data_IF_839460509439
#
_entry.id   IF_839460509439
#
_cell.length_a   1.000
_cell.length_b   1.000
_cell.length_c   1.000
_cell.angle_alpha   90.00
_cell.angle_beta   90.00
_cell.angle_gamma   90.00
#
_symmetry.space_group_name_H-M   'P 1'
#
loop_
_entity.id
_entity.type
_entity.pdbx_description
1 polymer ?
#
# COMPACT_ATOMS: atom_id res chain seq x y z
N UNK A 1 7.47 -127.23 -18.25
CA UNK A 1 8.26 -126.84 -19.70
C UNK A 1 7.52 -127.85 -21.00
N UNK A 2 7.05 -126.78 -22.10
CA UNK A 2 6.04 -127.15 -23.39
C UNK A 2 7.11 -127.31 -24.72
N UNK A 3 6.98 -128.27 -24.88
CA UNK A 3 8.07 -128.08 -26.58
C UNK A 3 6.80 -127.88 -27.88
N UNK A 4 7.46 -126.78 -28.45
CA UNK A 4 6.70 -126.06 -29.72
C UNK A 4 7.95 -126.13 -31.00
N UNK A 5 6.65 -126.99 -31.79
CA UNK A 5 7.65 -126.66 -33.14
C UNK A 5 7.23 -126.15 -33.96
N UNK A 6 8.71 -125.19 -33.87
CA UNK A 6 8.55 -124.07 -35.57
C UNK A 6 7.79 -125.04 -36.66
N UNK A 7 6.58 -124.67 -37.41
CA UNK A 7 5.97 -124.97 -38.68
C UNK A 7 6.54 -124.84 -39.68
N UNK A 8 7.97 -123.59 -40.18
CA UNK A 8 8.61 -123.28 -41.30
C UNK A 8 10.25 -123.94 -41.11
N UNK A 9 10.64 -124.10 -40.26
CA UNK A 9 11.79 -124.76 -40.38
C UNK A 9 12.12 -125.95 -39.65
N UNK A 10 11.00 -126.29 -38.84
CA UNK A 10 11.39 -127.47 -38.27
C UNK A 10 12.09 -127.76 -36.64
N UNK A 11 12.65 -126.86 -36.59
CA UNK A 11 13.50 -126.80 -35.02
C UNK A 11 12.36 -126.99 -33.97
N UNK A 12 12.85 -127.44 -33.03
CA UNK A 12 11.91 -127.62 -31.79
C UNK A 12 12.88 -126.56 -30.65
N UNK A 13 12.08 -125.93 -30.48
CA UNK A 13 12.46 -125.02 -29.44
C UNK A 13 11.26 -125.17 -28.02
N UNK A 14 12.33 -124.77 -26.91
CA UNK A 14 11.80 -125.18 -25.44
C UNK A 14 10.98 -123.81 -24.77
N UNK A 15 9.99 -123.85 -24.13
CA UNK A 15 9.39 -122.27 -23.99
C UNK A 15 9.67 -122.58 -22.32
N UNK A 16 10.76 -121.98 -21.76
CA UNK A 16 10.90 -121.83 -20.61
C UNK A 16 9.79 -121.02 -19.62
N UNK A 17 9.34 -121.25 -18.24
CA UNK A 17 8.25 -120.79 -17.78
C UNK A 17 8.72 -119.24 -17.59
N UNK A 18 10.22 -118.90 -16.91
CA UNK A 18 10.94 -117.88 -16.67
C UNK A 18 10.79 -117.13 -18.01
N UNK A 19 10.95 -117.50 -18.95
CA UNK A 19 10.89 -116.57 -20.43
C UNK A 19 9.56 -115.82 -20.31
N UNK A 20 8.66 -116.87 -19.74
CA UNK A 20 7.23 -116.12 -20.15
C UNK A 20 7.31 -114.82 -19.08
N UNK A 21 7.28 -115.63 -17.94
CA UNK A 21 7.38 -114.09 -16.51
C UNK A 21 8.15 -113.45 -16.66
N UNK A 22 8.98 -113.38 -17.60
CA UNK A 22 9.83 -111.88 -17.77
C UNK A 22 9.23 -111.07 -19.08
N UNK A 23 8.66 -112.03 -20.00
CA UNK A 23 7.44 -110.98 -21.24
C UNK A 23 6.40 -110.48 -20.28
N UNK A 24 5.83 -110.97 -19.17
CA UNK A 24 4.71 -110.37 -18.39
C UNK A 24 4.99 -109.42 -17.31
N UNK A 25 6.64 -109.38 -16.99
CA UNK A 25 6.70 -108.65 -15.94
C UNK A 25 7.33 -107.17 -17.25
N UNK A 26 7.85 -107.52 -18.16
CA UNK A 26 8.15 -106.63 -19.39
C UNK A 26 6.63 -105.68 -19.61
N UNK A 27 5.87 -106.71 -19.86
CA UNK A 27 4.69 -105.91 -20.13
C UNK A 27 3.60 -104.72 -19.36
N UNK A 28 3.83 -105.59 -18.17
CA UNK A 28 3.07 -104.91 -16.42
C UNK A 28 4.17 -103.67 -16.49
N UNK A 29 5.38 -103.76 -16.39
CA UNK A 29 6.22 -102.60 -16.04
C UNK A 29 6.36 -101.64 -17.27
N UNK A 30 5.67 -101.75 -18.47
CA UNK A 30 5.72 -101.60 -19.69
C UNK A 30 4.29 -100.07 -19.03
N UNK A 31 3.39 -101.07 -19.09
CA UNK A 31 2.05 -100.68 -18.76
C UNK A 31 2.01 -99.58 -17.70
N UNK A 32 2.71 -100.32 -16.97
CA UNK A 32 2.85 -99.32 -15.45
C UNK A 32 3.48 -97.84 -15.53
N UNK A 33 4.57 -98.26 -16.36
CA UNK A 33 4.96 -97.11 -16.28
C UNK A 33 4.57 -95.97 -17.30
N UNK A 34 3.83 -96.08 -18.27
CA UNK A 34 2.75 -95.40 -19.23
C UNK A 34 1.32 -95.14 -18.48
N UNK A 35 0.98 -95.65 -17.47
CA UNK A 35 -0.19 -95.21 -16.26
C UNK A 35 0.51 -94.26 -15.43
N UNK A 36 1.89 -94.06 -15.00
CA UNK A 36 2.13 -93.31 -14.59
C UNK A 36 2.47 -92.15 -14.82
N UNK A 37 2.95 -92.09 -16.19
CA UNK A 37 3.18 -91.09 -16.95
C UNK A 37 1.78 -90.25 -17.25
N UNK A 38 0.71 -91.24 -17.64
CA UNK A 38 -0.28 -90.66 -17.64
C UNK A 38 -1.00 -89.57 -16.30
N UNK A 39 -0.89 -90.58 -15.30
CA UNK A 39 -1.18 -89.64 -13.99
C UNK A 39 -0.21 -88.49 -13.51
N UNK A 40 1.19 -88.28 -14.09
CA UNK A 40 1.78 -87.70 -13.81
C UNK A 40 1.32 -86.03 -15.15
N UNK A 41 1.12 -86.33 -15.98
CA UNK A 41 0.47 -85.58 -16.90
C UNK A 41 -0.73 -85.04 -16.41
N UNK A 42 -1.48 -85.82 -15.73
CA UNK A 42 -3.06 -84.90 -15.55
C UNK A 42 -2.86 -84.31 -14.24
N UNK A 43 -1.77 -84.74 -13.32
CA UNK A 43 -1.49 -83.68 -12.02
C UNK A 43 -0.74 -82.18 -12.75
N UNK A 44 0.30 -82.53 -13.22
CA UNK A 44 1.02 -81.54 -13.90
C UNK A 44 -0.48 -80.27 -14.40
N UNK A 45 -1.13 -80.81 -14.97
CA UNK A 45 -2.13 -80.34 -15.59
C UNK A 45 -3.66 -79.55 -14.87
N UNK A 46 -3.29 -80.29 -14.11
CA UNK A 46 -4.40 -79.68 -12.55
C UNK A 46 -3.73 -78.75 -11.84
N UNK A 47 -2.28 -78.97 -11.81
CA UNK A 47 -1.45 -77.89 -11.03
C UNK A 47 -1.31 -76.55 -11.72
N UNK A 48 -1.07 -76.66 -13.26
CA UNK A 48 -1.11 -75.55 -13.81
C UNK A 48 -2.35 -74.47 -14.00
N UNK A 49 -4.11 -75.33 -14.07
CA UNK A 49 -4.96 -74.75 -14.03
C UNK A 49 -5.43 -74.59 -12.69
N UNK A 50 -4.85 -74.91 -11.80
CA UNK A 50 -4.80 -74.24 -10.27
C UNK A 50 -3.82 -72.96 -10.09
N UNK A 51 -2.95 -73.05 -10.62
CA UNK A 51 -2.31 -71.83 -11.08
C UNK A 51 -3.03 -70.41 -11.53
N UNK A 52 -3.22 -70.81 -12.91
CA UNK A 52 -4.11 -69.94 -13.58
C UNK A 52 -5.46 -69.21 -13.21
N UNK A 53 -5.90 -70.16 -12.15
CA UNK A 53 -7.02 -69.71 -11.18
C UNK A 53 -6.44 -69.02 -10.07
N UNK A 54 -5.42 -69.04 -9.72
CA UNK A 54 -4.83 -67.81 -8.72
C UNK A 54 -4.45 -66.84 -9.31
N UNK A 55 -3.77 -66.92 -10.59
CA UNK A 55 -3.48 -65.78 -11.24
C UNK A 55 -4.41 -64.89 -11.49
N UNK A 56 -5.35 -65.30 -12.00
CA UNK A 56 -7.05 -64.97 -12.34
C UNK A 56 -7.33 -63.92 -10.80
N UNK A 57 -7.09 -64.86 -9.98
CA UNK A 57 -7.86 -64.15 -8.80
C UNK A 57 -6.94 -62.78 -8.29
N UNK A 58 -5.77 -63.22 -8.21
CA UNK A 58 -4.89 -61.87 -8.29
C UNK A 58 -5.34 -60.88 -9.25
N UNK A 59 -5.32 -61.13 -10.57
CA UNK A 59 -5.36 -60.21 -11.29
C UNK A 59 -6.99 -59.26 -10.87
N UNK A 60 -8.25 -59.93 -10.42
CA UNK A 60 -8.98 -59.04 -10.28
C UNK A 60 -9.24 -58.32 -9.27
N UNK A 61 -8.28 -58.92 -8.34
CA UNK A 61 -7.82 -58.06 -6.74
C UNK A 61 -7.01 -57.07 -7.43
N UNK A 62 -6.30 -57.26 -7.82
CA UNK A 62 -5.21 -55.97 -8.45
C UNK A 62 -5.95 -54.77 -9.16
N UNK A 63 -7.02 -55.13 -10.13
CA UNK A 63 -7.98 -54.50 -10.73
C UNK A 63 -8.89 -54.05 -10.05
N UNK A 64 -9.36 -54.39 -9.13
CA UNK A 64 -10.94 -53.58 -8.14
C UNK A 64 -9.30 -52.88 -6.85
N UNK A 65 -8.28 -52.94 -6.52
CA UNK A 65 -7.44 -51.96 -6.01
C UNK A 65 -7.46 -51.01 -6.63
N UNK A 66 -7.12 -50.91 -7.89
CA UNK A 66 -6.50 -50.00 -8.53
C UNK A 66 -8.01 -48.98 -8.58
N UNK A 67 -9.36 -49.88 -9.26
CA UNK A 67 -10.47 -48.82 -9.44
C UNK A 67 -10.71 -47.78 -8.10
N UNK A 68 -10.45 -48.78 -6.89
CA UNK A 68 -10.82 -48.07 -5.54
C UNK A 68 -9.83 -47.07 -5.32
N UNK A 69 -8.25 -47.08 -5.79
CA UNK A 69 -7.02 -46.17 -5.86
C UNK A 69 -7.72 -44.75 -6.78
N UNK A 70 -7.94 -45.35 -7.64
CA UNK A 70 -8.60 -44.39 -8.58
C UNK A 70 -9.93 -43.41 -8.35
N UNK A 71 -10.64 -44.21 -7.68
CA UNK A 71 -11.53 -43.27 -7.01
C UNK A 71 -11.07 -42.12 -5.62
N UNK A 72 -10.31 -42.55 -5.18
CA UNK A 72 -9.75 -42.14 -4.01
C UNK A 72 -9.29 -41.18 -4.52
N UNK A 73 -8.34 -41.08 -5.70
CA UNK A 73 -7.54 -40.09 -6.25
C UNK A 73 -8.21 -38.85 -6.95
N UNK A 74 -9.41 -39.08 -7.41
CA UNK A 74 -10.80 -38.37 -7.90
C UNK A 74 -11.26 -37.55 -6.74
N UNK A 75 -11.55 -38.22 -5.46
CA UNK A 75 -12.48 -37.47 -4.22
C UNK A 75 -11.47 -36.56 -4.38
N UNK A 76 -9.93 -37.16 -3.47
CA UNK A 76 -9.06 -36.11 -3.60
C UNK A 76 -9.14 -34.87 -3.98
N UNK A 77 -8.41 -35.21 -5.35
CA UNK A 77 -8.47 -33.65 -6.00
C UNK A 77 -9.51 -33.36 -6.14
N UNK A 78 -10.66 -33.17 -6.35
CA UNK A 78 -12.31 -32.22 -6.07
C UNK A 78 -11.97 -32.26 -4.91
N UNK A 79 -11.83 -32.83 -3.80
CA UNK A 79 -11.87 -32.04 -2.32
C UNK A 79 -10.77 -30.92 -2.05
N UNK A 80 -9.48 -31.04 -3.01
CA UNK A 80 -8.40 -30.18 -3.15
C UNK A 80 -8.41 -28.68 -4.05
N UNK A 81 -9.42 -28.94 -4.65
CA UNK A 81 -9.88 -27.87 -5.58
C UNK A 81 -11.12 -27.49 -4.99
N UNK A 82 -12.02 -28.26 -4.12
CA UNK A 82 -13.15 -27.04 -3.50
C UNK A 82 -12.35 -26.46 -2.14
N UNK A 83 -11.69 -26.99 -1.66
CA UNK A 83 -10.30 -26.25 -0.17
C UNK A 83 -9.84 -25.12 -1.11
N UNK A 84 -9.21 -25.10 -2.07
CA UNK A 84 -8.68 -24.20 -2.81
C UNK A 84 -9.75 -22.78 -3.34
N UNK A 85 -10.53 -23.58 -4.04
CA UNK A 85 -11.71 -22.31 -4.22
C UNK A 85 -12.47 -21.96 -2.70
N UNK A 86 -12.44 -22.51 -2.01
CA UNK A 86 -13.21 -22.09 -0.60
C UNK A 86 -11.90 -20.89 0.07
N UNK A 87 -10.76 -21.45 0.58
CA UNK A 87 -9.81 -20.62 0.41
C UNK A 87 -9.73 -19.15 -0.47
N UNK A 88 -9.75 -19.11 -1.66
CA UNK A 88 -9.62 -18.33 -2.47
C UNK A 88 -11.00 -17.00 -1.89
N UNK A 89 -12.16 -17.61 -1.82
CA UNK A 89 -13.32 -16.53 -1.50
C UNK A 89 -12.88 -16.04 -0.55
N UNK A 90 -12.67 -17.03 0.57
CA UNK A 90 -12.33 -15.95 2.25
C UNK A 90 -11.04 -15.18 1.97
N UNK A 91 -10.20 -15.75 0.91
CA UNK A 91 -9.07 -14.54 1.15
C UNK A 91 -9.58 -13.11 0.20
N UNK A 92 -10.17 -13.42 -1.12
CA UNK A 92 -10.66 -11.83 -1.70
C UNK A 92 -11.80 -11.47 -1.10
N UNK A 93 -12.54 -11.94 -0.04
CA UNK A 93 -13.87 -11.19 0.74
C UNK A 93 -12.75 -10.62 2.16
N UNK A 94 -11.81 -11.30 2.68
CA UNK A 94 -10.86 -9.94 3.36
C UNK A 94 -10.07 -9.30 2.58
N UNK A 95 -9.24 -9.38 1.60
CA UNK A 95 -9.39 -8.32 0.53
C UNK A 95 -10.19 -6.96 0.35
N UNK A 96 -11.47 -7.62 -0.19
CA UNK A 96 -13.02 -6.93 -0.01
C UNK A 96 -12.93 -5.97 0.76
N UNK A 97 -12.61 -6.67 1.94
CA UNK A 97 -13.12 -5.59 3.38
C UNK A 97 -12.01 -4.88 3.67
N UNK A 98 -10.69 -5.25 3.91
CA UNK A 98 -9.41 -4.40 3.84
C UNK A 98 -9.87 -3.07 2.71
N UNK A 99 -9.51 -2.89 1.65
CA UNK A 99 -9.98 -1.61 0.63
C UNK A 99 -11.46 -1.35 1.06
N UNK A 100 -12.39 -1.76 1.40
CA UNK A 100 -13.50 -0.87 2.06
C UNK A 100 -13.34 -0.17 3.22
N UNK A 101 -12.19 -0.40 4.33
CA UNK A 101 -11.31 0.18 5.20
C UNK A 101 -10.70 1.23 4.98
N UNK A 102 -9.83 1.11 3.88
CA UNK A 102 -8.61 1.93 3.29
C UNK A 102 -9.59 3.09 2.81
N UNK A 103 -10.30 2.67 1.94
CA UNK A 103 -11.35 3.65 0.90
C UNK A 103 -12.34 4.70 2.16
N UNK A 104 -12.60 3.89 3.49
CA UNK A 104 -13.51 4.66 4.52
C UNK A 104 -12.47 5.72 5.17
N UNK A 105 -11.46 5.32 5.39
CA UNK A 105 -10.55 6.02 6.38
C UNK A 105 -9.90 7.10 5.44
N UNK A 106 -9.69 6.79 4.04
CA UNK A 106 -8.75 7.87 3.16
C UNK A 106 -9.89 8.76 3.10
N UNK A 107 -11.97 8.58 3.24
CA UNK A 107 -12.67 10.12 3.08
C UNK A 107 -12.80 10.44 4.47
N UNK A 108 -12.40 9.86 5.23
CA UNK A 108 -12.38 10.19 6.62
C UNK A 108 -10.65 11.50 7.06
N UNK A 109 -9.92 10.46 6.66
CA UNK A 109 -9.02 11.62 6.64
C UNK A 109 -8.90 12.67 5.46
N UNK A 110 -9.68 12.81 4.09
CA UNK A 110 -9.95 13.61 3.48
C UNK A 110 -11.02 14.90 3.92
N UNK A 111 -12.16 14.13 4.59
CA UNK A 111 -12.82 15.47 5.47
C UNK A 111 -12.12 16.01 6.41
N UNK A 112 -11.55 15.23 7.18
CA UNK A 112 -10.80 15.91 8.49
C UNK A 112 -9.35 17.01 7.73
N UNK A 113 -8.81 16.57 6.44
CA UNK A 113 -7.66 17.40 6.09
C UNK A 113 -8.83 19.03 5.83
N UNK A 114 -10.02 18.83 4.93
CA UNK A 114 -10.70 19.79 4.57
C UNK A 114 -11.22 20.92 5.53
N UNK A 115 -11.65 20.20 6.45
CA UNK A 115 -12.07 20.81 7.76
C UNK A 115 -10.95 21.40 8.51
N UNK A 116 -9.81 21.00 8.34
CA UNK A 116 -8.97 21.81 9.27
C UNK A 116 -8.55 22.98 8.23
N UNK A 117 -8.25 22.77 6.65
CA UNK A 117 -8.01 23.45 5.76
C UNK A 117 -8.96 25.30 6.10
N UNK A 118 -10.43 24.60 5.97
CA UNK A 118 -11.34 25.49 6.82
C UNK A 118 -11.36 26.58 7.59
N UNK A 119 -11.05 25.68 8.47
CA UNK A 119 -10.83 25.87 10.16
C UNK A 119 -9.31 27.03 10.25
N UNK A 120 -8.31 26.48 9.39
CA UNK A 120 -6.99 27.78 9.15
C UNK A 120 -7.61 28.55 8.24
N UNK A 121 -8.46 29.07 7.62
CA UNK A 121 -9.12 29.77 6.24
C UNK A 121 -9.52 30.78 6.84
N UNK A 122 -10.57 29.90 7.71
CA UNK A 122 -11.01 31.44 8.65
C UNK A 122 -10.18 31.95 10.04
N UNK A 123 -9.75 31.00 10.53
CA UNK A 123 -8.97 31.81 11.19
C UNK A 123 -7.69 33.20 10.57
N UNK A 124 -7.17 32.45 9.67
CA UNK A 124 -6.09 33.83 8.56
C UNK A 124 -7.54 34.93 8.22
N UNK A 125 -8.22 34.25 7.54
CA UNK A 125 -9.65 35.42 7.34
C UNK A 125 -9.42 36.52 8.31
N UNK A 126 -10.12 35.85 9.56
CA UNK A 126 -9.87 36.95 10.96
C UNK A 126 -9.01 37.33 11.89
N UNK A 127 -7.75 36.65 11.41
CA UNK A 127 -6.51 37.63 11.74
C UNK A 127 -6.38 39.06 10.75
N UNK A 128 -6.23 38.26 9.18
CA UNK A 128 -6.17 39.51 7.99
C UNK A 128 -6.75 40.87 8.22
N UNK A 129 -8.45 40.36 8.68
CA UNK A 129 -9.29 41.37 9.11
C UNK A 129 -9.05 42.69 10.34
N UNK A 130 -8.73 42.12 11.39
CA UNK A 130 -8.38 42.29 12.62
C UNK A 130 -6.81 43.36 12.10
N UNK A 131 -5.79 42.88 11.52
CA UNK A 131 -4.66 43.30 10.54
C UNK A 131 -5.50 44.64 9.93
N UNK A 132 -6.14 44.82 8.92
CA UNK A 132 -6.93 45.93 8.42
C UNK A 132 -7.06 46.44 9.24
N UNK A 133 -8.18 46.27 10.13
CA UNK A 133 -8.79 47.68 11.02
C UNK A 133 -7.83 48.20 11.85
N UNK A 134 -6.29 47.39 12.38
CA UNK A 134 -5.88 47.98 13.05
C UNK A 134 -4.68 48.86 12.14
N UNK A 135 -4.44 48.32 11.13
CA UNK A 135 -3.53 49.56 10.58
C UNK A 135 -4.46 50.69 9.98
N UNK A 136 -5.91 50.68 9.46
CA UNK A 136 -6.14 51.54 9.31
C UNK A 136 -6.23 52.76 10.17
N UNK A 137 -6.61 51.82 11.52
CA UNK A 137 -6.86 52.79 13.16
C UNK A 137 -5.48 53.46 13.04
N UNK A 138 -4.09 52.83 12.85
CA UNK A 138 -2.70 53.42 13.01
C UNK A 138 -2.75 54.69 11.61
N UNK A 139 -3.09 54.46 10.76
CA UNK A 139 -3.03 55.53 9.59
C UNK A 139 -3.88 56.98 9.40
N UNK A 140 -5.15 55.98 10.20
CA UNK A 140 -5.83 57.55 11.13
C UNK A 140 -5.23 58.21 12.08
N UNK A 141 -4.81 57.64 13.01
CA UNK A 141 -4.14 58.42 14.06
C UNK A 141 -3.18 58.88 13.95
N UNK A 142 -1.82 58.60 12.52
CA UNK A 142 -0.61 58.94 12.25
C UNK A 142 -1.41 60.71 11.42
N UNK A 143 -2.66 60.22 10.39
CA UNK A 143 -2.57 60.94 9.81
C UNK A 143 -3.05 62.58 10.67
N UNK A 144 -3.89 61.73 11.72
CA UNK A 144 -4.46 63.20 12.59
C UNK A 144 -3.32 64.08 13.55
N UNK A 145 -2.02 63.01 13.93
CA UNK A 145 -0.97 63.41 14.61
C UNK A 145 -0.22 64.58 13.36
N UNK A 146 0.08 64.25 12.32
CA UNK A 146 0.58 64.98 10.76
C UNK A 146 -0.57 66.58 10.72
N UNK A 147 -1.34 66.35 11.14
CA UNK A 147 -2.46 67.45 10.88
C UNK A 147 -2.69 68.04 11.90
N UNK A 148 -2.13 67.56 13.18
CA UNK A 148 -2.16 68.46 14.39
C UNK A 148 -0.91 69.05 14.66
N UNK A 149 0.53 68.72 14.30
CA UNK A 149 1.49 68.85 13.95
C UNK A 149 1.64 70.28 13.29
N UNK A 150 1.22 69.79 11.73
CA UNK A 150 0.90 70.70 11.14
C UNK A 150 0.46 72.37 11.42
N UNK A 151 -1.10 71.79 12.10
CA UNK A 151 -1.84 73.19 12.90
C UNK A 151 -1.11 73.95 13.97
N UNK A 152 0.12 72.92 14.64
CA UNK A 152 0.81 73.62 15.78
C UNK A 152 1.41 74.48 15.12
N UNK A 153 2.05 74.38 14.17
CA UNK A 153 2.97 75.09 13.50
C UNK A 153 2.67 75.95 12.62
N UNK A 154 1.61 75.95 11.73
CA UNK A 154 1.01 76.95 11.66
C UNK A 154 0.80 78.29 12.38
N UNK A 155 0.27 77.71 13.64
CA UNK A 155 -0.12 78.69 14.66
C UNK A 155 1.44 79.72 15.69
N UNK A 156 2.07 78.41 15.76
CA UNK A 156 3.13 79.25 15.81
C UNK A 156 4.29 79.79 15.03
N UNK A 157 4.19 79.65 13.67
CA UNK A 157 4.54 80.95 12.65
C UNK A 157 3.38 81.86 12.58
N UNK A 158 2.23 81.96 12.68
CA UNK A 158 1.32 83.22 12.80
C UNK A 158 1.85 84.00 14.04
N UNK A 159 2.14 83.34 14.93
CA UNK A 159 2.62 84.12 16.15
C UNK A 159 3.64 85.05 15.98
N UNK A 160 4.28 84.25 15.68
CA UNK A 160 5.91 84.88 15.59
C UNK A 160 6.01 85.94 14.17
N UNK A 161 5.17 85.86 13.30
CA UNK A 161 4.87 86.63 12.17
C UNK A 161 4.30 87.92 12.99
N UNK A 162 3.36 87.30 13.79
CA UNK A 162 2.66 88.79 14.10
C UNK A 162 3.28 89.54 15.22
N UNK A 163 4.34 88.79 16.01
CA UNK A 163 5.54 89.21 16.94
C UNK A 163 6.28 90.06 16.23
N UNK A 164 7.13 89.74 15.11
CA UNK A 164 8.11 90.34 13.98
C UNK A 164 7.26 91.71 13.62
N UNK A 165 6.18 91.56 13.16
CA UNK A 165 5.23 92.93 12.21
C UNK A 165 5.51 93.91 13.73
N UNK A 166 5.40 93.35 15.17
CA UNK A 166 5.05 94.30 16.22
C UNK A 166 6.74 94.97 16.19
N UNK A 167 7.43 93.79 16.57
CA UNK A 167 9.38 94.44 16.43
C UNK A 167 9.30 95.26 15.38
N UNK A 168 9.05 95.20 14.21
CA UNK A 168 9.25 96.21 12.93
C UNK A 168 8.80 97.40 13.17
N UNK A 169 7.01 97.72 13.65
CA UNK A 169 6.35 98.54 14.13
C UNK A 169 7.70 99.66 15.25
N UNK A 170 7.75 98.74 16.36
CA UNK A 170 7.80 99.15 17.41
C UNK A 170 9.33 99.63 16.97
N UNK A 171 10.08 99.54 16.18
CA UNK A 171 11.48 99.89 15.57
C UNK A 171 11.22 101.10 14.61
N UNK A 172 10.23 100.84 13.95
CA UNK A 172 9.73 102.49 13.50
C UNK A 172 9.47 103.84 14.25
N UNK A 173 9.00 103.13 15.32
CA UNK A 173 8.36 103.65 16.03
C UNK A 173 9.41 104.68 16.85
N UNK A 174 10.55 103.59 16.99
CA UNK A 174 11.58 104.24 18.22
C UNK A 174 12.72 105.04 16.87
N UNK A 175 12.66 104.78 15.92
CA UNK A 175 13.55 105.83 14.85
C UNK A 175 12.92 106.68 14.42
N UNK A 176 11.79 107.38 14.18
CA UNK A 176 10.70 108.39 14.06
C UNK A 176 10.48 108.87 15.32
N UNK A 177 10.60 108.35 16.24
CA UNK A 177 10.69 109.43 17.56
C UNK A 177 12.23 109.52 17.93
N UNK A 178 13.12 109.09 17.52
CA UNK A 178 14.25 109.36 17.67
C UNK A 178 14.90 111.03 16.75
N UNK A 179 14.61 109.91 15.94
CA UNK A 179 14.52 111.56 14.75
C UNK A 179 13.93 112.54 15.29
N UNK A 180 12.42 112.72 15.50
CA UNK A 180 11.66 113.50 16.20
C UNK A 180 12.93 114.18 17.62
N UNK A 181 13.02 113.34 18.52
CA UNK A 181 13.38 114.27 19.43
C UNK A 181 15.22 114.87 19.30
N UNK A 182 15.77 114.48 18.28
CA UNK A 182 16.96 114.94 17.61
C UNK A 182 16.52 116.19 16.77
N UNK A 183 15.13 115.97 16.03
CA UNK A 183 15.10 117.64 15.66
C UNK A 183 14.40 118.90 16.65
N UNK A 184 13.79 118.17 17.54
CA UNK A 184 13.52 119.19 18.62
C UNK A 184 14.44 119.46 19.41
N UNK A 185 15.89 118.54 19.67
CA UNK A 185 17.03 118.82 20.36
C UNK A 185 17.45 119.86 19.73
N UNK A 186 17.63 120.12 18.20
CA UNK A 186 18.45 120.75 17.22
C UNK A 186 17.45 122.35 17.19
N UNK A 187 16.54 122.23 16.96
CA UNK A 187 15.47 123.11 17.12
C UNK A 187 15.68 124.18 18.17
N UNK A 188 15.46 123.62 19.62
CA UNK A 188 15.98 124.44 20.76
C UNK A 188 17.67 124.11 20.77
N UNK A 189 18.86 123.67 20.43
CA UNK A 189 20.06 124.16 20.36
C UNK A 189 19.96 125.75 19.23
N UNK A 190 19.29 125.56 18.20
CA UNK A 190 19.15 126.77 17.46
C UNK A 190 18.90 127.99 17.80
N UNK A 191 17.22 127.32 18.49
CA UNK A 191 16.99 128.33 19.25
C UNK A 191 17.45 129.39 20.86
N UNK A 192 18.11 128.38 21.35
CA UNK A 192 19.01 128.46 22.68
C UNK A 192 20.68 129.79 21.61
N UNK A 193 20.99 129.18 20.77
CA UNK A 193 22.12 129.91 20.13
C UNK A 193 21.38 131.24 19.48
N UNK A 194 20.37 131.49 19.11
CA UNK A 194 19.98 132.67 18.83
C UNK A 194 19.38 133.26 19.74
N UNK A 195 18.95 132.99 20.63
CA UNK A 195 18.53 133.66 21.89
C UNK A 195 20.01 134.33 22.23
N UNK A 196 21.16 133.39 22.69
CA UNK A 196 22.83 133.98 23.44
C UNK A 196 22.74 135.03 22.14
N UNK A 197 22.65 134.70 20.82
CA UNK A 197 23.38 135.80 19.98
C UNK A 197 22.34 137.62 20.31
N UNK A 198 21.14 137.40 20.73
CA UNK A 198 20.22 138.53 20.73
C UNK A 198 20.13 138.98 21.96
N UNK A 199 21.01 138.41 22.62
CA UNK A 199 20.83 138.98 24.32
C UNK A 199 22.49 139.69 24.71
N UNK A 200 22.94 140.54 23.77
CA UNK A 200 24.33 141.38 23.83
C UNK A 200 23.73 142.21 22.16
#
# INVERSE_FOLDING_TARGET
MKEIKCPNCGEMFQIDESNYQAIVNQVRDQQFSDDLKLREAQLVKEKENALILVEKELQNEIEKLKLQLEQKDNENEANIQLLKNRAETVYLKKLAEKENKILELSNKLENKENENKLVIEKMVNAKDKEIVDLTNQLENSESQYKIKENSLKEKYESQLKSKDDLIDYYKDLKVKLSTKLIGETLEQHCENEFNQIRST
#
